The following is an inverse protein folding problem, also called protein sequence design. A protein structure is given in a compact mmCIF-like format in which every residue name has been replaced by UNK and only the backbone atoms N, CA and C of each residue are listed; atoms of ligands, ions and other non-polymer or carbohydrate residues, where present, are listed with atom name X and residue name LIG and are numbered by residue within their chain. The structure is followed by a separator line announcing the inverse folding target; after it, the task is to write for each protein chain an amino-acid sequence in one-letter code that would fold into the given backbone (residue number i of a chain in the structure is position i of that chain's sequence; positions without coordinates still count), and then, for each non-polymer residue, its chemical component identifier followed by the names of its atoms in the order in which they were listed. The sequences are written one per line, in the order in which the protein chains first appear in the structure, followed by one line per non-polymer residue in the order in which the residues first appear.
data_IF_356898264573
#
_entry.id   IF_356898264573
#
_cell.length_a   1.000
_cell.length_b   1.000
_cell.length_c   1.000
_cell.angle_alpha   90.00
_cell.angle_beta   90.00
_cell.angle_gamma   90.00
#
_symmetry.space_group_name_H-M   'P 1'
#
loop_
_entity.id
_entity.type
_entity.pdbx_description
1 polymer ?
#
# COMPACT_ATOMS: atom_id res chain seq x y z
N UNK A 1 10.80 0.58 17.36
CA UNK A 1 10.32 1.84 16.48
C UNK A 1 9.52 3.06 17.48
N UNK A 2 9.45 3.88 17.58
CA UNK A 2 8.15 4.71 18.25
C UNK A 2 6.89 4.69 17.26
N UNK A 3 7.12 4.99 15.46
CA UNK A 3 6.10 4.73 14.88
C UNK A 3 6.11 3.44 14.00
N UNK A 4 5.16 2.83 14.54
CA UNK A 4 5.11 1.64 12.73
C UNK A 4 3.85 1.67 12.05
N UNK A 5 4.01 1.33 11.10
CA UNK A 5 2.93 2.31 9.58
C UNK A 5 3.55 0.89 8.84
N UNK A 6 2.50 0.57 7.99
CA UNK A 6 2.00 -0.43 7.12
C UNK A 6 1.45 0.11 5.26
N UNK A 7 2.60 -0.42 4.44
CA UNK A 7 1.81 -0.18 3.11
C UNK A 7 1.32 -1.46 2.77
N UNK A 8 0.28 -1.37 1.54
CA UNK A 8 -0.36 -2.35 1.45
C UNK A 8 -0.25 -2.56 -0.23
N UNK A 9 0.17 -3.49 -1.08
CA UNK A 9 0.27 -3.33 -2.20
C UNK A 9 -0.79 -4.69 -2.64
N UNK A 10 -1.80 -3.69 -3.32
CA UNK A 10 -2.58 -4.60 -3.59
C UNK A 10 -2.66 -4.55 -5.36
N UNK A 11 -2.71 -6.12 -5.85
CA UNK A 11 -2.80 -5.92 -7.34
C UNK A 11 -4.29 -6.33 -8.34
N UNK A 12 -4.56 -5.98 -9.26
CA UNK A 12 -6.08 -6.78 -9.45
C UNK A 12 -5.83 -7.88 -9.77
N UNK A 13 -6.90 -8.72 -10.23
CA UNK A 13 -6.68 -10.41 -10.25
C UNK A 13 -5.85 -10.76 -11.73
N UNK A 14 -5.58 -10.23 -12.66
CA UNK A 14 -4.45 -10.49 -13.61
C UNK A 14 -3.25 -9.65 -13.41
N UNK A 15 -3.04 -9.24 -12.34
CA UNK A 15 -1.31 -8.68 -11.82
C UNK A 15 -1.61 -7.65 -13.21
N UNK A 16 -1.99 -6.80 -13.70
CA UNK A 16 -2.08 -5.61 -14.56
C UNK A 16 -2.13 -4.14 -14.12
N UNK A 17 -2.78 -4.10 -12.91
CA UNK A 17 -2.90 -2.89 -12.10
C UNK A 17 -2.38 -2.87 -10.49
N UNK A 18 -2.38 -1.95 -10.33
CA UNK A 18 -1.96 -1.31 -8.64
C UNK A 18 -2.83 -0.37 -8.19
N UNK A 19 -3.45 -1.24 -7.09
CA UNK A 19 -4.28 -0.17 -6.02
C UNK A 19 -3.61 0.82 -5.36
N UNK A 20 -3.86 2.21 -5.69
CA UNK A 20 -3.52 3.64 -4.87
C UNK A 20 -4.83 3.99 -4.62
N UNK A 21 -4.18 5.00 -3.64
CA UNK A 21 -5.00 6.27 -3.18
C UNK A 21 -4.36 7.84 -3.54
N UNK A 22 -5.33 8.83 -4.37
CA UNK A 22 -4.62 9.85 -4.17
C UNK A 22 -4.99 10.72 -3.17
N UNK A 23 -3.78 11.35 -2.52
CA UNK A 23 -3.58 12.13 -1.39
C UNK A 23 -4.42 13.14 -1.19
N UNK A 24 -5.38 13.89 -0.20
CA UNK A 24 -6.33 14.87 -0.39
C UNK A 24 -5.82 15.60 0.39
N UNK A 25 -4.40 15.41 1.41
CA UNK A 25 -3.74 15.98 2.45
C UNK A 25 -2.48 16.25 2.39
N UNK A 26 -1.49 17.23 2.87
CA UNK A 26 0.21 16.94 2.93
C UNK A 26 0.36 15.66 4.34
N UNK A 27 1.56 15.14 3.83
CA UNK A 27 2.00 15.32 2.83
C UNK A 27 1.80 14.46 1.93
N UNK A 28 2.58 14.85 0.50
CA UNK A 28 2.02 14.73 -0.63
C UNK A 28 0.54 14.83 -1.11
N UNK A 29 0.14 15.87 -0.73
CA UNK A 29 -1.14 16.28 -1.65
C UNK A 29 -1.31 16.10 -2.66
N UNK A 30 -2.50 15.28 -3.49
CA UNK A 30 -2.59 15.11 -5.09
C UNK A 30 -1.52 14.20 -5.43
N UNK A 31 -0.62 13.30 -5.05
CA UNK A 31 0.46 12.59 -5.38
C UNK A 31 -0.16 11.05 -4.84
N UNK A 32 -0.53 9.94 -5.63
CA UNK A 32 -0.82 8.77 -5.57
C UNK A 32 -0.22 8.36 -4.71
N UNK A 33 -0.12 6.92 -3.89
CA UNK A 33 0.61 6.43 -2.81
C UNK A 33 -0.46 4.83 -2.61
N UNK A 34 0.55 3.87 -2.12
CA UNK A 34 -0.24 3.06 -1.55
C UNK A 34 -1.57 2.96 -0.30
N UNK A 35 -2.55 2.24 -0.47
CA UNK A 35 -2.57 2.33 0.97
C UNK A 35 -2.45 1.93 1.98
N UNK A 36 -2.55 1.88 3.35
CA UNK A 36 -1.96 1.50 4.33
C UNK A 36 -2.14 2.32 5.43
N UNK A 37 -1.58 2.31 6.73
CA UNK A 37 -1.50 3.70 7.74
C UNK A 37 -0.90 2.87 9.05
N UNK A 38 -0.97 3.31 10.23
CA UNK A 38 -0.74 3.28 11.34
C UNK A 38 -0.97 1.72 11.90
N UNK A 39 -0.33 1.14 12.85
CA UNK A 39 -0.02 -0.26 13.76
C UNK A 39 -0.29 0.87 14.95
N UNK A 40 -1.36 0.54 15.57
CA UNK A 40 -1.29 0.67 17.00
C UNK A 40 -0.81 -0.28 17.70
N UNK A 41 -0.26 0.65 19.06
CA UNK A 41 0.22 -0.45 20.25
C UNK A 41 -0.49 -1.33 20.85
N UNK A 42 -0.06 -2.25 20.72
CA UNK A 42 -0.33 -3.84 21.32
C UNK A 42 -0.96 -4.69 20.09
N UNK A 43 -1.59 -4.04 19.02
CA UNK A 43 -2.26 -4.57 17.95
C UNK A 43 -1.24 -5.56 16.86
N UNK A 44 -1.81 -6.91 16.58
CA UNK A 44 -1.02 -7.82 15.47
C UNK A 44 -1.04 -6.88 14.56
N UNK A 45 0.59 -7.07 13.65
CA UNK A 45 0.42 -6.44 13.09
C UNK A 45 0.09 -6.99 11.26
N UNK A 46 -0.30 -8.43 11.23
CA UNK A 46 -1.19 -8.87 10.33
C UNK A 46 -2.04 -7.96 10.18
N UNK A 47 -3.14 -8.18 11.32
CA UNK A 47 -4.43 -8.04 11.47
C UNK A 47 -4.18 -6.30 11.38
N UNK A 48 -3.51 -5.61 11.58
CA UNK A 48 -3.43 -4.01 11.61
C UNK A 48 -3.56 -4.10 9.87
N UNK A 49 -2.99 -4.67 9.13
CA UNK A 49 -3.00 -4.60 7.73
C UNK A 49 -4.32 -4.89 6.95
N UNK A 50 -5.16 -5.92 7.98
CA UNK A 50 -6.18 -6.00 7.20
C UNK A 50 -7.43 -4.76 8.05
N UNK A 51 -6.93 -4.98 8.46
CA UNK A 51 -8.45 -3.27 9.53
C UNK A 51 -7.51 -2.52 8.34
N UNK A 52 -6.52 -1.92 8.40
CA UNK A 52 -6.33 -0.88 7.38
C UNK A 52 -7.10 -0.46 5.72
N UNK A 53 -6.87 -1.97 5.46
CA UNK A 53 -6.67 -2.34 3.87
C UNK A 53 -8.66 -1.93 4.08
N UNK A 54 -9.57 -3.01 5.16
CA UNK A 54 -10.83 -2.63 4.91
C UNK A 54 -11.23 -1.34 5.05
N UNK A 55 -10.76 -0.45 5.95
CA UNK A 55 -10.67 1.05 6.10
C UNK A 55 -10.90 2.21 5.13
N UNK A 56 -9.92 1.82 4.38
CA UNK A 56 -9.47 2.58 3.45
C UNK A 56 -10.13 2.39 2.40
N UNK A 57 -10.19 1.18 1.71
CA UNK A 57 -11.15 0.29 0.32
C UNK A 57 -12.29 -0.65 0.48
N UNK A 58 -12.65 -0.68 1.47
CA UNK A 58 -13.43 -2.16 1.88
C UNK A 58 -12.97 -3.45 0.83
N UNK A 59 -12.47 -3.81 0.87
CA UNK A 59 -11.23 -5.42 0.71
C UNK A 59 -11.05 -5.98 2.44
N UNK A 60 -11.51 -6.94 2.05
CA UNK A 60 -11.37 -8.21 3.49
C UNK A 60 -10.48 -9.00 2.71
N UNK A 61 -10.45 -10.29 4.34
CA UNK A 61 -9.39 -11.12 4.54
C UNK A 61 -10.36 -12.26 3.49
N UNK A 62 -11.84 -12.03 2.90
CA UNK A 62 -12.22 -12.87 1.83
C UNK A 62 -11.88 -12.26 0.42
N UNK A 63 -11.07 -11.66 0.05
CA UNK A 63 -10.84 -11.10 -1.17
C UNK A 63 -9.31 -11.44 -1.17
N UNK A 64 -8.98 -11.24 -0.75
CA UNK A 64 -7.03 -11.03 -0.56
C UNK A 64 -6.74 -12.06 0.57
N UNK A 65 -5.54 -12.52 -0.08
CA UNK A 65 -4.61 -13.02 1.59
C UNK A 65 -3.45 -12.15 1.53
N UNK A 66 -3.16 -11.01 2.33
CA UNK A 66 -2.11 -10.75 2.84
C UNK A 66 -0.74 -11.46 3.14
N UNK A 67 0.52 -10.91 2.26
CA UNK A 67 1.27 -11.51 2.80
C UNK A 67 2.50 -10.59 2.78
N UNK A 68 2.97 -10.76 4.30
CA UNK A 68 4.17 -10.00 4.71
C UNK A 68 5.45 -9.90 3.87
N UNK A 69 5.77 -8.82 3.24
CA UNK A 69 6.75 -8.78 2.17
C UNK A 69 7.77 -8.35 2.50
N UNK A 70 8.44 -7.30 3.25
CA UNK A 70 9.65 -6.60 3.40
C UNK A 70 9.46 -5.31 4.70
N UNK A 71 10.61 -5.24 4.92
CA UNK A 71 10.38 -3.55 6.04
C UNK A 71 11.49 -2.58 5.86
N UNK A 72 11.04 -1.42 5.53
CA UNK A 72 12.17 -0.58 5.36
C UNK A 72 11.85 0.35 7.22
N UNK A 73 13.45 0.99 7.85
CA UNK A 73 13.35 1.25 8.83
C UNK A 73 14.02 2.65 8.24
N UNK A 74 13.15 3.91 8.89
CA UNK A 74 13.96 5.13 9.29
C UNK A 74 13.82 5.35 10.03
N UNK A 75 15.60 5.42 10.37
CA UNK A 75 16.15 5.78 11.72
C UNK A 75 16.04 7.00 11.99
N UNK A 76 16.28 7.93 11.01
CA UNK A 76 15.82 9.40 11.89
C UNK A 76 14.50 10.07 11.79
N UNK A 77 13.45 8.67 11.74
CA UNK A 77 11.90 9.49 11.63
C UNK A 77 11.50 7.88 12.95
N UNK A 78 12.31 7.40 13.43
CA UNK A 78 11.89 6.32 14.11
C UNK A 78 10.81 5.55 14.00
N UNK A 79 11.14 5.35 12.62
CA UNK A 79 9.54 4.75 12.06
C UNK A 79 9.87 3.59 11.73
N UNK A 80 9.16 2.13 11.41
CA UNK A 80 9.52 1.03 11.08
C UNK A 80 8.59 1.11 9.75
N UNK A 81 8.55 0.90 8.54
CA UNK A 81 7.41 0.61 7.59
C UNK A 81 7.57 -0.75 7.33
N UNK A 82 6.01 -1.86 7.28
CA UNK A 82 5.87 -3.25 7.11
C UNK A 82 5.50 -2.59 6.25
N UNK A 83 5.46 -3.90 4.78
CA UNK A 83 5.00 -3.71 3.31
C UNK A 83 4.22 -5.35 3.47
N UNK A 84 2.85 -5.33 2.76
CA UNK A 84 2.15 -6.22 2.32
C UNK A 84 1.95 -6.36 1.29
N UNK A 85 1.62 -7.88 0.48
CA UNK A 85 1.18 -7.73 -0.78
C UNK A 85 0.15 -8.82 -1.05
N UNK A 86 -0.72 -8.63 -1.92
CA UNK A 86 -1.69 -9.25 -2.32
C UNK A 86 -2.17 -9.30 -3.68
N UNK A 87 -2.38 -10.28 -4.16
CA UNK A 87 -3.61 -9.97 -5.37
C UNK A 87 -4.98 -10.63 -5.19
N UNK A 88 -5.98 -9.50 -5.69
CA UNK A 88 -7.81 -10.34 -5.60
C UNK A 88 -7.84 -11.14 -6.01
N UNK A 89 -8.19 -12.12 -5.36
CA UNK A 89 -9.52 -13.44 -5.44
C UNK A 89 -9.88 -13.16 -6.75
N UNK A 90 -10.64 -12.23 -6.54
CA UNK A 90 -11.86 -11.89 -8.02
C UNK A 90 -12.00 -10.62 -7.62
N UNK A 91 -12.63 -10.00 -9.23
CA UNK A 91 -13.11 -8.16 -8.89
C UNK A 91 -14.03 -8.17 -7.76
N UNK A 92 -13.82 -6.52 -7.39
CA UNK A 92 -14.77 -6.56 -6.07
C UNK A 92 -14.55 -5.00 -6.30
N UNK A 93 -16.00 -4.35 -5.69
CA UNK A 93 -16.66 -3.12 -5.54
C UNK A 93 -14.88 -2.53 -4.58
N UNK A 94 -14.32 -1.82 -4.87
CA UNK A 94 -13.68 -0.64 -4.08
C UNK A 94 -14.41 0.60 -3.67
N UNK A 95 -14.28 0.85 -2.13
CA UNK A 95 -15.16 2.08 -1.81
C UNK A 95 -13.75 3.20 -0.90
N UNK A 96 -13.65 3.82 -0.97
CA UNK A 96 -12.78 4.67 -0.03
C UNK A 96 -13.50 5.82 0.75
N UNK A 97 -13.62 6.12 1.99
CA UNK A 97 -14.43 7.51 2.56
C UNK A 97 -13.22 8.26 2.52
N UNK A 98 -11.97 8.23 2.62
CA UNK A 98 -10.84 9.44 2.86
C UNK A 98 -10.18 10.24 1.47
N UNK A 99 -10.14 8.54 1.00
CA UNK A 99 -8.96 9.14 -0.68
C UNK A 99 -9.78 8.67 -1.69
N UNK A 100 -9.20 9.36 -2.87
CA UNK A 100 -9.57 8.89 -4.31
C UNK A 100 -9.09 7.69 -4.64
N UNK A 101 -9.64 6.38 -5.03
CA UNK A 101 -8.91 5.13 -4.94
C UNK A 101 -9.06 5.17 -6.56
N UNK A 102 -7.80 4.31 -6.86
CA UNK A 102 -7.66 4.69 -7.96
C UNK A 102 -6.69 2.79 -8.68
N UNK A 103 -7.29 2.30 -9.72
CA UNK A 103 -6.23 1.75 -10.07
C UNK A 103 -5.24 2.17 -11.34
N UNK A 104 -4.02 1.82 -11.06
CA UNK A 104 -2.82 2.50 -12.01
C UNK A 104 -2.24 0.93 -12.52
N UNK A 105 -1.74 1.21 -14.01
CA UNK A 105 -1.05 0.15 -14.89
C UNK A 105 0.30 0.14 -14.11
N UNK A 106 0.75 -1.54 -14.41
CA UNK A 106 1.76 -1.68 -13.65
C UNK A 106 2.74 -0.83 -14.45
N UNK A 107 3.11 -0.65 -15.82
CA UNK A 107 3.83 -0.06 -16.52
C UNK A 107 3.81 1.35 -16.42
N UNK A 108 3.66 2.01 -15.55
CA UNK A 108 3.62 3.57 -15.32
C UNK A 108 4.73 3.92 -14.61
N UNK A 109 5.14 5.21 -15.47
CA UNK A 109 6.31 5.86 -14.33
C UNK A 109 6.53 6.32 -12.97
N UNK A 110 6.54 5.05 -12.12
CA UNK A 110 6.82 5.30 -11.22
C UNK A 110 7.70 6.17 -10.06
N UNK A 111 8.73 6.68 -10.77
CA UNK A 111 10.02 7.08 -10.53
C UNK A 111 9.21 8.60 -10.91
N UNK A 112 8.24 9.34 -11.46
CA UNK A 112 7.78 10.29 -11.33
C UNK A 112 7.42 11.42 -9.94
N UNK A 113 7.92 11.63 -9.67
CA UNK A 113 7.91 11.99 -8.00
C UNK A 113 6.71 13.44 -8.50
N UNK A 114 6.47 13.79 -9.56
CA UNK A 114 5.67 14.79 -9.52
C UNK A 114 4.00 14.29 -9.32
N UNK A 115 3.86 12.46 -9.24
CA UNK A 115 2.69 12.00 -9.47
C UNK A 115 2.64 10.86 -8.54
N UNK A 116 3.70 10.70 -7.80
CA UNK A 116 3.99 9.58 -6.92
C UNK A 116 4.63 9.47 -5.78
N UNK A 117 4.00 9.71 -4.23
CA UNK A 117 4.58 9.78 -3.07
C UNK A 117 5.65 9.39 -2.98
N UNK A 118 6.24 9.50 -1.26
CA UNK A 118 7.83 8.37 -1.28
C UNK A 118 8.54 8.75 -1.43
N UNK A 119 9.53 9.84 -2.10
CA UNK A 119 10.51 10.26 -3.11
C UNK A 119 11.18 8.77 -3.26
N UNK A 120 10.55 7.97 -4.55
CA UNK A 120 10.81 7.12 -4.71
C UNK A 120 10.99 5.61 -4.41
N UNK A 121 10.31 5.40 -2.99
CA UNK A 121 10.16 4.37 -2.41
C UNK A 121 8.86 3.78 -3.29
N UNK A 122 7.73 4.37 -3.57
CA UNK A 122 6.85 3.48 -4.01
C UNK A 122 7.86 2.14 -5.64
N UNK A 123 8.46 3.16 -6.67
CA UNK A 123 9.35 2.62 -7.35
C UNK A 123 9.51 1.46 -7.17
N UNK A 124 10.75 1.75 -6.04
CA UNK A 124 11.82 0.31 -5.02
C UNK A 124 10.53 -0.52 -4.74
N UNK A 125 10.24 -0.31 -3.71
CA UNK A 125 8.76 -1.38 -3.85
C UNK A 125 8.24 -2.12 -4.42
N UNK A 126 7.81 -1.33 -5.91
CA UNK A 126 6.82 -2.44 -7.21
C UNK A 126 8.43 -3.34 -7.85
N UNK A 127 9.43 -2.53 -8.31
CA UNK A 127 10.71 -2.93 -8.57
C UNK A 127 11.34 -4.74 -7.45
N UNK A 128 10.97 -4.52 -6.23
CA UNK A 128 11.51 -5.49 -5.71
C UNK A 128 10.78 -7.09 -5.56
N UNK A 129 9.45 -6.32 -5.60
CA UNK A 129 8.20 -7.65 -5.62
C UNK A 129 8.11 -8.04 -7.41
N UNK A 130 8.37 -7.63 -8.24
CA UNK A 130 8.75 -7.74 -9.56
C UNK A 130 9.76 -8.60 -9.70
N UNK A 131 10.78 -8.41 -8.95
CA UNK A 131 11.98 -9.29 -8.69
C UNK A 131 11.95 -10.52 -7.89
N UNK A 132 11.24 -10.69 -7.07
CA UNK A 132 10.56 -11.66 -6.19
C UNK A 132 9.69 -12.56 -7.28
N UNK A 133 9.50 -13.99 -6.34
CA UNK A 133 8.64 -14.81 -6.48
C UNK A 133 7.29 -14.62 -6.21
N UNK A 134 7.28 -13.89 -6.07
CA UNK A 134 5.43 -13.14 -6.18
C UNK A 134 5.05 -12.64 -7.44
#
# INVERSE_FOLDING_TARGET
MKRNVNIIVIFNQNKTKLLMCKRKKDPYQGKYNFVGGKIKPGEDHLQAAYRELQEETNITNKDVTLTHFMDFTYYLDDTLLETYVATLFKDVNIHGDENELVWIDINEDFKDDSRFAGDGNIYHIIKVIALSDY
#
